data_IF_051132296814
#
_entry.id   IF_051132296814
#
_cell.length_a   1.000
_cell.length_b   1.000
_cell.length_c   1.000
_cell.angle_alpha   90.00
_cell.angle_beta   90.00
_cell.angle_gamma   90.00
#
_symmetry.space_group_name_H-M   'P 1'
#
loop_
_entity.id
_entity.type
_entity.pdbx_description
1 polymer ?
#
# COMPACT_ATOMS: atom_id res chain seq x y z
N UNK A 1 2.80 4.68 -12.29
CA UNK A 1 2.14 5.83 -12.52
C UNK A 1 1.89 7.35 -11.74
N UNK A 2 2.28 6.73 -10.45
CA UNK A 2 1.97 7.72 -9.64
C UNK A 2 3.02 9.00 -9.47
N UNK A 3 4.58 8.41 -9.34
CA UNK A 3 5.36 9.25 -10.10
C UNK A 3 5.02 10.52 -11.18
N UNK A 4 4.72 10.15 -12.02
CA UNK A 4 4.73 10.21 -13.63
C UNK A 4 3.39 11.73 -12.94
N UNK A 5 2.44 11.55 -12.45
CA UNK A 5 1.20 12.47 -11.78
C UNK A 5 1.39 13.09 -11.33
N UNK A 6 2.63 12.81 -9.90
CA UNK A 6 3.14 13.94 -9.10
C UNK A 6 4.03 14.83 -9.42
N UNK A 7 4.85 14.58 -10.31
CA UNK A 7 5.31 15.44 -11.73
C UNK A 7 4.77 16.42 -12.66
N UNK A 8 3.82 16.37 -13.01
CA UNK A 8 2.82 16.97 -14.12
C UNK A 8 1.96 17.81 -13.09
N UNK A 9 2.39 17.77 -11.54
CA UNK A 9 1.06 18.64 -10.66
C UNK A 9 2.76 19.47 -9.88
N UNK A 10 4.03 19.60 -10.32
CA UNK A 10 5.01 20.15 -9.57
C UNK A 10 4.82 19.82 -8.38
N UNK A 11 4.39 18.22 -7.77
CA UNK A 11 4.51 18.37 -6.46
C UNK A 11 5.83 17.33 -5.70
N UNK A 12 6.54 17.61 -5.37
CA UNK A 12 7.76 17.35 -4.63
C UNK A 12 7.45 15.38 -4.47
N UNK A 13 8.50 14.68 -5.33
CA UNK A 13 8.28 13.40 -5.08
C UNK A 13 8.75 12.38 -3.75
N UNK A 14 9.87 13.11 -3.51
CA UNK A 14 11.01 12.18 -2.74
C UNK A 14 10.73 12.36 -1.14
N UNK A 15 9.89 13.28 -0.66
CA UNK A 15 9.71 12.65 1.04
C UNK A 15 7.86 11.64 0.99
N UNK A 16 7.38 11.68 0.11
CA UNK A 16 6.25 11.64 0.27
C UNK A 16 5.78 10.13 -1.51
N UNK A 17 6.83 9.68 -1.53
CA UNK A 17 6.97 8.27 -1.91
C UNK A 17 7.45 7.09 -0.86
N UNK A 18 6.67 6.63 -0.69
CA UNK A 18 7.25 5.01 -0.01
C UNK A 18 6.98 3.97 -1.17
N UNK A 19 8.14 3.45 -1.25
CA UNK A 19 7.90 2.10 -2.09
C UNK A 19 8.01 0.93 -1.18
N UNK A 20 6.79 -0.21 -1.19
CA UNK A 20 6.85 -1.34 -0.15
C UNK A 20 7.22 -2.43 -0.87
N UNK A 21 8.01 -3.53 -0.11
CA UNK A 21 7.67 -4.91 -1.06
C UNK A 21 5.96 -5.33 -0.81
N UNK A 22 5.63 -6.63 -1.41
CA UNK A 22 4.48 -7.80 -1.48
C UNK A 22 5.13 -8.54 0.12
N UNK A 23 4.44 -8.97 0.87
CA UNK A 23 5.07 -9.49 1.90
C UNK A 23 5.59 -9.23 3.06
N UNK A 24 6.29 -8.13 2.67
CA UNK A 24 6.89 -7.22 3.72
C UNK A 24 6.38 -6.31 4.55
N UNK A 25 6.51 -6.54 5.74
CA UNK A 25 6.25 -5.79 6.57
C UNK A 25 6.28 -4.11 6.60
N UNK A 26 5.37 -3.45 7.19
CA UNK A 26 6.14 -2.11 7.27
C UNK A 26 5.23 -1.40 8.30
N UNK A 27 5.92 -0.61 9.24
CA UNK A 27 5.01 0.11 9.76
C UNK A 27 4.37 1.82 9.47
N UNK A 28 3.17 1.39 9.70
CA UNK A 28 2.63 3.31 9.07
C UNK A 28 1.68 3.65 10.47
N UNK A 29 2.57 4.59 11.31
CA UNK A 29 1.52 4.93 12.47
C UNK A 29 1.23 4.03 13.32
N UNK A 30 0.18 3.91 13.98
CA UNK A 30 -0.41 2.70 15.06
C UNK A 30 -0.40 1.35 14.43
N UNK A 31 -0.31 1.10 12.96
CA UNK A 31 -0.33 -0.36 12.15
C UNK A 31 0.64 -1.07 11.67
N UNK A 32 1.23 -2.05 11.92
CA UNK A 32 1.94 -2.67 11.34
C UNK A 32 1.55 -3.43 10.00
N UNK A 33 1.94 -2.85 8.88
CA UNK A 33 1.10 -3.26 7.72
C UNK A 33 1.60 -4.69 6.83
N UNK A 34 1.14 -5.43 6.64
CA UNK A 34 1.46 -6.50 5.53
C UNK A 34 0.73 -6.56 4.05
N UNK A 35 1.34 -6.07 2.98
CA UNK A 35 0.50 -6.05 1.53
C UNK A 35 0.28 -7.76 1.43
N UNK A 36 -0.63 -8.28 0.82
CA UNK A 36 -1.00 -9.50 0.62
C UNK A 36 -1.14 -9.37 -0.93
N UNK A 37 -1.07 -10.16 -1.69
CA UNK A 37 -1.29 -9.79 -3.25
C UNK A 37 -2.78 -10.68 -3.56
N UNK A 38 -3.07 -9.92 -4.41
CA UNK A 38 -4.38 -10.12 -4.93
C UNK A 38 -4.84 -10.15 -6.46
N UNK A 39 -6.22 -10.52 -7.22
CA UNK A 39 -6.05 -10.82 -8.56
C UNK A 39 -6.93 -9.42 -8.54
N UNK A 40 -6.44 -9.06 -9.78
CA UNK A 40 -7.43 -7.88 -10.25
C UNK A 40 -7.20 -7.60 -11.97
N UNK A 41 -7.85 -6.85 -12.13
CA UNK A 41 -7.44 -6.44 -13.53
C UNK A 41 -6.26 -5.73 -14.10
N UNK A 42 -5.55 -5.05 -13.28
CA UNK A 42 -4.12 -4.82 -13.44
C UNK A 42 -3.11 -5.27 -12.43
N UNK A 43 -1.65 -5.69 -12.80
CA UNK A 43 -0.61 -6.49 -12.06
C UNK A 43 -0.35 -5.49 -10.66
N UNK A 44 0.00 -6.17 -10.02
CA UNK A 44 0.83 -5.71 -8.76
C UNK A 44 -0.48 -5.30 -7.79
N UNK A 45 -1.98 -5.62 -7.62
CA UNK A 45 -2.54 -5.53 -6.60
C UNK A 45 -2.44 -6.29 -5.33
N UNK A 46 -2.78 -5.37 -4.05
CA UNK A 46 -2.30 -6.15 -3.47
C UNK A 46 -3.86 -5.60 -2.04
N UNK A 47 -4.08 -6.59 -1.34
CA UNK A 47 -4.97 -6.36 0.21
C UNK A 47 -3.71 -5.88 1.10
N UNK A 48 -4.38 -5.89 2.33
CA UNK A 48 -3.55 -4.72 3.13
C UNK A 48 -4.20 -6.19 4.49
N UNK A 49 -3.65 -6.52 5.40
CA UNK A 49 -3.51 -6.62 6.25
C UNK A 49 -2.83 -5.67 7.50
N UNK A 50 -3.95 -4.91 8.63
CA UNK A 50 -3.48 -4.12 9.19
C UNK A 50 -3.53 -4.60 10.95
N UNK A 51 -2.75 -4.38 11.66
CA UNK A 51 -2.40 -5.53 12.68
C UNK A 51 -2.17 -4.25 13.66
N UNK A 52 -2.83 -4.03 14.89
CA UNK A 52 -2.59 -2.94 15.87
C UNK A 52 -2.90 -3.54 17.04
N UNK A 53 -3.00 -2.95 18.31
CA UNK A 53 -3.38 -3.38 19.85
C UNK A 53 -4.71 -4.30 20.09
N UNK A 54 -5.55 -3.27 19.12
CA UNK A 54 -6.86 -3.66 19.34
C UNK A 54 -7.71 -4.93 18.42
N UNK A 55 -6.26 -5.42 17.50
CA UNK A 55 -6.75 -6.73 16.75
C UNK A 55 -6.01 -6.48 15.19
N UNK A 56 -6.63 -7.23 14.52
CA UNK A 56 -6.30 -7.43 12.92
C UNK A 56 -7.64 -6.97 11.82
N UNK A 57 -7.14 -5.75 10.84
CA UNK A 57 -8.41 -5.49 9.72
C UNK A 57 -7.74 -6.23 8.44
N UNK A 58 -8.22 -6.67 7.92
CA UNK A 58 -7.97 -7.24 6.40
C UNK A 58 -8.37 -5.98 5.43
N UNK A 59 -8.32 -5.44 4.82
CA UNK A 59 -8.83 -4.56 3.95
C UNK A 59 -8.08 -5.08 2.11
N UNK A 60 -9.76 -5.93 1.70
CA UNK A 60 -9.13 -6.57 0.32
C UNK A 60 -8.77 -5.62 -1.10
N UNK A 61 -8.63 -4.33 -0.97
CA UNK A 61 -9.17 -4.32 -2.03
C UNK A 61 -9.44 -4.08 -2.74
N UNK A 62 -9.48 -4.25 -4.56
CA UNK A 62 -10.34 -4.28 -4.84
C UNK A 62 -10.12 -5.73 -5.51
N UNK A 63 -11.01 -7.09 -5.69
CA UNK A 63 -10.16 -8.36 -6.09
C UNK A 63 -11.58 -8.85 -6.85
N UNK A 64 -10.48 -10.01 -7.33
CA UNK A 64 -11.63 -10.67 -8.59
C UNK A 64 -10.93 -12.10 -8.72
#
# INVERSE_FOLDING_TARGET
LIKRRLKEYNIHTESRLNVFNMRERFQAGPFEVEPIRVTHSIPDCCGLVLRCEDGTLFHTGDWK
#
